data_IF_532864692136
#
_entry.id   IF_532864692136
#
_cell.length_a   1.000
_cell.length_b   1.000
_cell.length_c   1.000
_cell.angle_alpha   90.00
_cell.angle_beta   90.00
_cell.angle_gamma   90.00
#
_symmetry.space_group_name_H-M   'P 1'
#
loop_
_entity.id
_entity.type
_entity.pdbx_description
1 polymer ?
#
# COMPACT_ATOMS: atom_id res chain seq x y z
N UNK A 1 4.39 10.57 -9.43
CA UNK A 1 5.19 9.92 -9.37
C UNK A 1 5.35 8.34 -10.27
N UNK A 2 6.28 8.34 -11.25
CA UNK A 2 5.94 7.33 -12.10
C UNK A 2 6.42 6.02 -11.52
N UNK A 3 6.34 4.61 -12.44
CA UNK A 3 6.32 3.34 -11.98
C UNK A 3 7.75 2.81 -11.64
N UNK A 4 8.84 3.16 -12.01
CA UNK A 4 9.91 3.03 -11.84
C UNK A 4 10.93 3.68 -10.46
N UNK A 5 10.00 4.91 -10.09
CA UNK A 5 10.18 5.34 -8.87
C UNK A 5 9.81 4.65 -7.57
N UNK A 6 8.30 4.19 -7.60
CA UNK A 6 7.31 3.24 -7.04
C UNK A 6 8.37 2.02 -6.81
N UNK A 7 8.19 1.51 -7.85
CA UNK A 7 9.22 0.06 -8.12
C UNK A 7 10.24 -0.11 -7.19
N UNK A 8 11.18 1.26 -7.43
CA UNK A 8 12.53 1.09 -6.23
C UNK A 8 12.07 1.47 -4.68
N UNK A 9 11.38 2.66 -4.61
CA UNK A 9 10.80 2.54 -2.95
C UNK A 9 10.25 1.02 -3.18
N UNK A 10 9.62 0.29 -3.13
CA UNK A 10 8.89 -0.91 -2.62
C UNK A 10 10.34 -1.80 -2.58
N UNK A 11 11.19 -2.01 -3.62
CA UNK A 11 12.48 -2.66 -3.08
C UNK A 11 13.39 -2.55 -2.28
N UNK A 12 12.94 -0.93 -1.50
CA UNK A 12 13.54 -0.60 -0.29
C UNK A 12 12.60 -0.57 0.56
N UNK A 13 11.66 -0.94 0.48
CA UNK A 13 10.86 -1.51 1.91
C UNK A 13 11.31 -2.44 2.88
N UNK A 14 11.97 -3.46 1.94
CA UNK A 14 12.11 -4.67 2.92
C UNK A 14 11.05 -5.42 3.35
N UNK A 15 9.94 -5.49 2.18
CA UNK A 15 8.72 -6.32 3.03
C UNK A 15 8.84 -7.81 3.01
N UNK A 16 8.19 -8.44 3.89
CA UNK A 16 8.33 -10.08 4.18
C UNK A 16 8.20 -11.15 3.30
N UNK A 17 8.83 -11.54 3.13
CA UNK A 17 9.29 -12.96 2.30
C UNK A 17 7.67 -13.41 1.87
N UNK A 18 7.27 -13.70 0.68
CA UNK A 18 6.07 -14.02 0.13
C UNK A 18 5.26 -12.38 -0.07
N UNK A 19 5.53 -11.38 0.27
CA UNK A 19 4.77 -10.49 0.20
C UNK A 19 4.65 -9.69 -1.04
N UNK A 20 3.67 -9.16 -2.00
CA UNK A 20 3.55 -8.53 -3.28
C UNK A 20 3.08 -6.90 -2.88
N UNK A 21 3.56 -6.19 -3.07
CA UNK A 21 3.02 -4.45 -3.35
C UNK A 21 2.94 -4.13 -4.83
N UNK A 22 1.43 -4.26 -5.24
CA UNK A 22 1.21 -3.05 -6.61
C UNK A 22 0.21 -2.19 -6.20
N UNK A 23 0.77 -1.08 -7.46
CA UNK A 23 -0.31 -0.01 -7.92
C UNK A 23 -1.61 -0.49 -8.41
N UNK A 24 -2.86 -0.17 -7.37
CA UNK A 24 -3.66 -0.68 -8.58
C UNK A 24 -4.74 0.37 -8.65
N UNK A 25 -5.83 0.23 -9.45
CA UNK A 25 -7.24 1.28 -10.19
C UNK A 25 -7.59 2.08 -8.72
N UNK A 26 -7.85 3.41 -8.43
CA UNK A 26 -8.81 4.04 -7.65
C UNK A 26 -8.25 5.28 -7.60
N UNK A 27 -9.22 5.89 -6.49
CA UNK A 27 -8.64 7.90 -6.42
C UNK A 27 -7.52 8.08 -5.59
N UNK A 28 -6.39 8.60 -6.05
CA UNK A 28 -5.26 9.24 -5.50
C UNK A 28 -4.05 7.84 -5.75
N UNK A 29 -3.23 7.74 -5.00
CA UNK A 29 -2.45 6.64 -5.34
C UNK A 29 -3.11 5.38 -4.53
N UNK A 30 -3.34 4.10 -4.49
CA UNK A 30 -3.46 3.51 -4.04
C UNK A 30 -2.86 1.63 -4.24
N UNK A 31 -2.32 1.59 -3.20
CA UNK A 31 -1.27 0.36 -2.88
C UNK A 31 -1.65 -0.37 -2.70
N UNK A 32 -1.85 -2.09 -2.86
CA UNK A 32 -2.11 -3.27 -2.56
C UNK A 32 -0.82 -3.92 -2.15
N UNK A 33 -0.72 -4.64 -0.78
CA UNK A 33 0.30 -5.51 -0.63
C UNK A 33 -0.35 -7.31 -0.39
N UNK A 34 -0.26 -7.86 -1.07
CA UNK A 34 -1.09 -9.39 -0.76
C UNK A 34 0.00 -10.28 -0.30
N UNK A 35 0.25 -11.37 0.36
CA UNK A 35 0.33 -12.48 0.66
C UNK A 35 -0.51 -13.68 -0.03
N UNK A 36 -0.58 -14.21 -1.04
CA UNK A 36 -1.28 -14.84 -2.12
C UNK A 36 -2.62 -14.15 -2.55
N UNK A 37 -3.23 -15.04 -2.97
CA UNK A 37 -4.67 -14.44 -3.04
C UNK A 37 -5.26 -14.62 -2.12
N UNK A 38 -5.16 -15.35 -1.06
CA UNK A 38 -6.57 -15.76 0.31
C UNK A 38 -6.15 -13.85 1.44
N UNK A 39 -5.00 -13.36 1.02
CA UNK A 39 -4.99 -12.30 2.25
C UNK A 39 -4.49 -10.68 1.16
N UNK A 40 -4.64 -9.77 1.92
CA UNK A 40 -4.31 -8.58 1.41
C UNK A 40 -4.88 -7.55 2.05
N UNK A 41 -3.76 -6.47 2.11
CA UNK A 41 -4.46 -4.47 2.66
C UNK A 41 -4.20 -3.86 1.63
N UNK A 42 -4.95 -2.68 1.58
CA UNK A 42 -4.87 -1.92 0.12
C UNK A 42 -5.27 -0.75 1.55
N UNK A 43 -3.98 0.48 1.02
CA UNK A 43 -3.83 1.88 1.26
C UNK A 43 -4.07 2.90 0.50
N UNK A 44 -4.83 3.80 0.24
CA UNK A 44 -5.20 4.44 -0.60
C UNK A 44 -4.60 5.98 0.15
N UNK A 45 -4.22 6.39 -0.57
CA UNK A 45 -2.98 7.76 -0.33
C UNK A 45 -4.12 8.69 -1.09
N UNK A 46 -4.89 9.73 -0.54
CA UNK A 46 -5.34 11.11 -1.09
C UNK A 46 -4.58 11.68 -1.75
N UNK A 47 -5.05 12.60 -3.19
CA UNK A 47 -4.39 13.81 -3.37
C UNK A 47 -4.44 14.57 -2.26
N UNK A 48 -4.97 15.00 -1.50
CA UNK A 48 -4.65 16.02 -0.48
C UNK A 48 -3.24 15.32 0.69
N UNK A 49 -3.32 14.26 0.96
CA UNK A 49 -1.85 13.53 2.33
C UNK A 49 -0.75 13.79 1.28
N UNK A 50 -0.82 13.49 -0.42
CA UNK A 50 0.17 13.74 -1.27
C UNK A 50 0.58 15.09 -1.36
N UNK A 51 0.06 16.39 -1.51
CA UNK A 51 -0.18 17.65 -1.44
C UNK A 51 0.70 18.05 -0.31
N UNK A 52 -0.10 17.40 1.33
CA UNK A 52 0.57 17.78 2.78
C UNK A 52 1.86 17.58 2.84
N UNK A 53 2.24 15.78 2.30
CA UNK A 53 3.37 15.51 3.34
C UNK A 53 4.61 15.30 1.79
N UNK A 54 4.00 15.57 0.91
CA UNK A 54 4.64 15.09 -0.45
C UNK A 54 4.41 13.77 -0.85
N UNK A 55 4.47 13.42 -2.12
CA UNK A 55 4.16 12.19 -2.62
C UNK A 55 5.09 11.21 -2.55
N UNK A 56 6.28 11.35 -2.22
CA UNK A 56 7.43 10.09 -1.89
C UNK A 56 7.21 10.12 -0.60
N UNK A 57 7.13 11.07 0.52
CA UNK A 57 6.87 10.74 2.09
C UNK A 57 5.60 10.01 2.48
N UNK A 58 4.85 10.33 1.99
CA UNK A 58 3.50 9.78 1.77
C UNK A 58 3.14 8.15 1.41
N UNK A 59 3.77 7.92 0.45
CA UNK A 59 4.46 6.31 -0.24
C UNK A 59 4.84 5.80 0.59
N UNK A 60 6.13 6.34 0.86
CA UNK A 60 6.96 5.71 2.34
C UNK A 60 6.38 5.46 3.47
N UNK A 61 5.47 6.49 3.95
CA UNK A 61 4.46 6.00 4.93
C UNK A 61 3.37 5.08 5.28
N UNK A 62 2.94 4.57 3.94
CA UNK A 62 1.97 3.77 3.19
C UNK A 62 2.81 2.72 3.10
N UNK A 63 4.00 2.45 2.71
CA UNK A 63 4.96 1.03 2.82
C UNK A 63 5.53 0.70 3.81
N UNK A 64 5.32 1.32 4.66
CA UNK A 64 6.14 1.46 6.11
C UNK A 64 4.40 0.54 7.00
N UNK A 65 3.24 1.05 6.66
CA UNK A 65 2.11 0.78 7.13
C UNK A 65 2.24 -0.98 6.32
N UNK A 66 1.98 -0.88 5.34
CA UNK A 66 1.55 -2.29 4.24
C UNK A 66 2.85 -3.46 5.29
N UNK A 67 4.04 -2.66 5.40
CA UNK A 67 4.99 -3.76 5.73
C UNK A 67 4.88 -4.22 7.51
N UNK A 68 4.18 -3.46 8.25
CA UNK A 68 3.95 -3.87 9.40
C UNK A 68 2.42 -4.31 9.51
N UNK A 69 1.62 -3.85 8.95
CA UNK A 69 0.70 -5.32 8.84
C UNK A 69 0.68 -6.78 8.10
N UNK A 70 1.41 -6.68 6.69
CA UNK A 70 2.28 -7.82 6.68
C UNK A 70 2.84 -9.07 7.52
N UNK A 71 3.86 -7.92 8.23
CA UNK A 71 4.23 -8.60 9.70
C UNK A 71 3.90 -8.99 10.59
N UNK A 72 2.59 -8.54 11.22
CA UNK A 72 1.28 -9.10 11.94
C UNK A 72 0.25 -10.06 11.38
N UNK A 73 0.71 -10.17 9.94
CA UNK A 73 -0.28 -11.23 9.09
C UNK A 73 -1.48 -10.00 8.57
N UNK A 74 -1.50 -10.32 7.00
CA UNK A 74 -2.35 -9.58 6.19
C UNK A 74 -3.79 -10.27 6.70
N UNK A 75 -5.14 -9.02 6.56
CA UNK A 75 -6.35 -9.33 6.58
C UNK A 75 -6.49 -10.57 5.88
N UNK A 76 -7.69 -11.43 5.84
CA UNK A 76 -8.11 -12.27 5.15
C UNK A 76 -9.46 -11.52 3.87
N UNK A 77 -8.74 -11.70 2.49
CA UNK A 77 -9.77 -11.46 1.10
C UNK A 77 -11.37 -11.38 1.89
N UNK A 78 -11.98 -10.22 1.58
CA UNK A 78 -13.54 -10.78 1.95
C UNK A 78 -14.13 -11.37 0.56
N UNK A 79 -15.33 -11.37 1.45
CA UNK A 79 -16.23 -13.03 0.53
C UNK A 79 -16.99 -12.08 -1.06
N UNK A 80 -16.88 -11.09 -1.33
CA UNK A 80 -16.32 -10.31 -2.48
C UNK A 80 -15.50 -10.38 -3.54
N UNK A 81 -14.46 -10.91 -2.87
CA UNK A 81 -13.11 -11.25 -3.58
C UNK A 81 -12.72 -9.59 -3.23
N UNK A 82 -12.65 -8.83 -2.40
CA UNK A 82 -12.17 -7.48 -2.30
C UNK A 82 -11.03 -7.67 -0.79
N UNK A 83 -10.17 -6.77 -1.15
CA UNK A 83 -9.39 -6.42 0.68
C UNK A 83 -9.62 -5.54 0.99
N UNK A 84 -9.16 -5.06 2.46
CA UNK A 84 -9.55 -4.48 2.97
C UNK A 84 -8.91 -2.79 2.49
N UNK A 85 -9.44 -1.85 3.10
CA UNK A 85 -8.74 -0.73 2.10
C UNK A 85 -8.59 0.67 3.39
N UNK A 86 -7.61 1.36 3.77
CA UNK A 86 -7.29 2.32 4.76
C UNK A 86 -7.34 3.45 3.90
N UNK A 87 -7.95 4.04 3.96
CA UNK A 87 -7.70 5.48 3.14
C UNK A 87 -6.89 6.33 4.55
N UNK A 88 -5.79 7.11 3.81
CA UNK A 88 -4.66 7.62 4.20
C UNK A 88 -5.25 9.41 4.03
N UNK A 89 -5.88 10.52 4.63
CA UNK A 89 -5.89 11.76 4.37
C UNK A 89 -4.82 12.35 4.96
N UNK A 90 -4.30 13.41 4.99
CA UNK A 90 -3.42 14.26 5.61
C UNK A 90 -4.47 14.59 6.56
N UNK A 91 -3.65 15.07 7.89
CA UNK A 91 -4.12 14.98 9.45
C UNK A 91 -3.94 16.74 9.16
#
# INVERSE_FOLDING_TARGET
>A
MDERTLRHQIELAGLPSGVRVTQVPGAGVVLRATHGEERGLEIQLTDDAGRMYGEGPAVATALTRLKQAAQAGLPARRADGTYERLVFVGD
#
